data_IF_293252490153
#
_entry.id   IF_293252490153
#
_cell.length_a   1.000
_cell.length_b   1.000
_cell.length_c   1.000
_cell.angle_alpha   90.00
_cell.angle_beta   90.00
_cell.angle_gamma   90.00
#
_symmetry.space_group_name_H-M   'P 1'
#
loop_
_entity.id
_entity.type
_entity.pdbx_description
1 polymer ?
#
# COMPACT_ATOMS: atom_id res chain seq x y z
N UNK A 1 11.77 5.41 8.29
CA UNK A 1 12.77 6.04 8.48
C UNK A 1 14.26 5.02 8.06
N UNK A 2 13.89 4.23 7.00
CA UNK A 2 14.81 3.00 7.06
C UNK A 2 14.66 2.84 5.29
N UNK A 3 15.32 3.51 4.15
CA UNK A 3 14.40 2.97 2.72
C UNK A 3 15.86 4.29 2.48
N UNK A 4 16.46 4.87 2.51
CA UNK A 4 17.63 5.49 2.18
C UNK A 4 18.58 4.88 2.08
N UNK A 5 19.08 3.26 2.02
CA UNK A 5 20.59 3.14 1.71
C UNK A 5 20.26 1.62 1.01
N UNK A 6 19.81 1.58 -0.24
CA UNK A 6 20.11 0.61 -1.31
C UNK A 6 21.08 1.05 -2.45
N UNK A 7 22.04 1.53 -2.08
CA UNK A 7 22.88 2.08 -2.71
C UNK A 7 23.48 0.69 -4.10
N UNK A 8 22.98 0.26 -4.42
CA UNK A 8 23.06 -0.89 -5.61
C UNK A 8 24.40 -0.19 -6.69
N UNK A 9 25.34 -0.54 -6.02
CA UNK A 9 26.59 -0.08 -7.07
C UNK A 9 26.13 -1.24 -8.51
N UNK A 10 26.25 -0.51 -9.34
CA UNK A 10 26.85 -0.92 -10.72
C UNK A 10 28.06 -0.17 -11.62
N UNK A 11 28.75 -0.68 -12.16
CA UNK A 11 30.45 -0.59 -12.06
C UNK A 11 30.57 0.09 -13.45
N UNK A 12 29.42 0.98 -14.14
CA UNK A 12 29.49 2.02 -15.32
C UNK A 12 28.23 2.88 -15.07
N UNK A 13 29.29 3.91 -14.48
CA UNK A 13 29.20 5.54 -13.96
C UNK A 13 28.21 6.10 -14.67
N UNK A 14 26.59 6.14 -14.16
CA UNK A 14 25.67 6.48 -14.40
C UNK A 14 24.61 5.60 -13.10
N UNK A 15 24.21 7.38 -12.17
CA UNK A 15 23.96 6.86 -10.70
C UNK A 15 22.02 7.12 -11.18
N UNK A 16 21.83 6.59 -11.33
CA UNK A 16 20.10 6.18 -11.63
C UNK A 16 19.43 6.50 -10.68
N UNK A 17 19.38 7.96 -10.16
CA UNK A 17 18.50 8.47 -9.21
C UNK A 17 17.44 8.77 -9.52
N UNK A 18 16.57 7.57 -9.06
CA UNK A 18 14.77 7.90 -9.40
C UNK A 18 14.77 9.09 -8.36
N UNK A 19 13.40 9.95 -9.25
CA UNK A 19 13.10 11.70 -8.88
C UNK A 19 12.69 10.69 -7.07
N UNK A 20 13.35 11.99 -6.61
CA UNK A 20 12.27 11.87 -5.11
C UNK A 20 11.02 12.06 -5.39
N UNK A 21 10.67 10.77 -4.64
CA UNK A 21 8.79 11.03 -4.59
C UNK A 21 8.48 11.68 -3.81
N UNK A 22 7.67 13.36 -3.60
CA UNK A 22 7.45 14.35 -2.86
C UNK A 22 7.03 13.30 -1.29
N UNK A 23 7.29 14.92 -0.46
CA UNK A 23 6.73 14.08 1.05
C UNK A 23 5.14 13.71 0.99
N UNK A 24 4.67 14.59 -0.16
CA UNK A 24 2.94 14.69 -0.13
C UNK A 24 2.70 13.14 -0.55
N UNK A 25 3.37 12.66 -1.66
CA UNK A 25 3.23 11.50 -2.39
C UNK A 25 3.42 10.12 -1.17
N UNK A 26 4.35 10.32 -0.22
CA UNK A 26 5.48 9.48 0.92
C UNK A 26 3.89 9.44 1.59
N UNK A 27 3.39 10.37 2.26
CA UNK A 27 2.37 11.00 3.31
C UNK A 27 1.28 9.84 2.53
N UNK A 28 0.81 10.24 1.31
CA UNK A 28 -0.70 9.27 0.50
C UNK A 28 -0.09 8.13 0.46
N UNK A 29 0.65 7.70 0.08
CA UNK A 29 0.97 6.06 0.31
C UNK A 29 1.13 5.54 1.65
N UNK A 30 1.73 6.44 2.37
CA UNK A 30 1.40 5.96 3.89
C UNK A 30 -0.34 6.15 4.37
N UNK A 31 -0.59 6.39 4.01
CA UNK A 31 -2.13 7.03 4.88
C UNK A 31 -3.05 5.69 3.90
N UNK A 32 -2.68 5.77 2.86
CA UNK A 32 -3.00 4.51 1.67
C UNK A 32 -3.40 2.99 2.37
N UNK A 33 -1.88 3.15 2.92
CA UNK A 33 -1.28 1.79 3.49
C UNK A 33 -1.98 1.02 4.50
N UNK A 34 -1.94 2.16 5.58
CA UNK A 34 -2.53 2.47 6.65
C UNK A 34 -4.02 1.74 6.81
N UNK A 35 -4.95 2.57 5.50
CA UNK A 35 -6.21 2.56 5.77
C UNK A 35 -6.76 0.85 5.21
N UNK A 36 -5.71 0.32 3.90
CA UNK A 36 -6.11 -0.71 3.63
C UNK A 36 -5.65 -1.92 4.74
N UNK A 37 -4.73 -2.08 5.57
CA UNK A 37 -4.62 -2.85 6.28
C UNK A 37 -5.51 -2.89 7.76
N UNK A 38 -6.11 -1.63 8.14
CA UNK A 38 -7.04 -1.63 9.31
C UNK A 38 -8.09 -2.19 8.42
N UNK A 39 -8.96 -1.83 7.18
CA UNK A 39 -9.87 -2.19 6.29
C UNK A 39 -9.56 -3.88 6.61
N UNK A 40 -8.33 -4.80 6.04
CA UNK A 40 -8.07 -5.91 5.92
C UNK A 40 -9.03 -6.78 7.47
N UNK A 41 -7.87 -5.88 8.26
CA UNK A 41 -8.15 -6.49 9.95
C UNK A 41 -9.37 -6.28 10.09
N UNK A 42 -10.24 -5.69 10.12
CA UNK A 42 -11.37 -5.62 10.17
C UNK A 42 -12.36 -6.98 9.60
N UNK A 43 -11.87 -7.66 8.74
CA UNK A 43 -12.62 -8.28 8.01
C UNK A 43 -11.85 -10.11 8.80
N UNK A 44 -13.45 -11.13 9.05
CA UNK A 44 -12.93 -11.99 9.48
C UNK A 44 -11.98 -13.20 8.75
N UNK A 45 -11.38 -13.71 9.50
CA UNK A 45 -10.22 -14.84 8.73
C UNK A 45 -10.59 -15.51 7.68
N UNK A 46 -11.43 -16.57 7.64
CA UNK A 46 -12.47 -16.92 6.64
C UNK A 46 -12.63 -16.54 5.20
N UNK A 47 -12.96 -14.93 5.14
CA UNK A 47 -13.05 -13.88 4.14
C UNK A 47 -12.00 -13.38 3.60
N UNK A 48 -11.19 -13.41 4.41
CA UNK A 48 -9.71 -12.18 3.71
C UNK A 48 -9.46 -12.51 2.55
N UNK A 49 -9.55 -13.82 1.89
CA UNK A 49 -9.28 -14.74 0.64
C UNK A 49 -9.99 -13.54 0.07
N UNK A 50 -11.17 -13.31 -0.17
CA UNK A 50 -12.10 -12.80 -0.99
C UNK A 50 -11.95 -11.03 -1.39
N UNK A 51 -10.91 -10.60 -0.67
CA UNK A 51 -10.67 -8.91 -1.05
C UNK A 51 -9.21 -9.51 -1.30
N UNK A 52 -8.39 -10.46 -2.11
CA UNK A 52 -7.07 -10.09 -2.13
C UNK A 52 -6.72 -9.21 -3.30
N UNK A 53 -7.88 -9.55 -4.17
CA UNK A 53 -7.96 -8.58 -5.77
C UNK A 53 -8.16 -7.05 -5.49
N UNK A 54 -8.35 -6.50 -4.53
CA UNK A 54 -8.66 -4.77 -4.30
C UNK A 54 -7.45 -5.01 -3.73
N UNK A 55 -6.72 -3.61 -4.01
CA UNK A 55 -5.89 -2.98 -4.31
C UNK A 55 -5.94 -1.49 -3.84
N UNK A 56 -7.27 -1.32 -3.65
CA UNK A 56 -7.50 0.18 -3.08
C UNK A 56 -8.20 0.16 -1.96
N UNK A 57 -8.02 1.09 -0.76
CA UNK A 57 -9.04 1.27 0.53
C UNK A 57 -10.37 1.19 0.28
N UNK A 58 -10.22 2.66 -0.66
CA UNK A 58 -11.73 2.66 -1.09
C UNK A 58 -12.75 1.39 -1.50
N UNK A 59 -12.20 0.49 -2.17
CA UNK A 59 -12.90 -0.49 -2.67
C UNK A 59 -13.34 -1.50 -2.01
N UNK A 60 -11.97 -1.49 -1.20
CA UNK A 60 -11.81 -2.94 -0.02
C UNK A 60 -12.89 -2.62 1.10
N UNK A 61 -13.18 -1.06 1.32
CA UNK A 61 -14.04 -0.77 1.81
C UNK A 61 -15.94 -0.89 1.50
N UNK A 62 -15.95 -0.32 0.14
CA UNK A 62 -17.12 -0.56 -0.22
C UNK A 62 -17.64 -2.40 -0.53
N UNK A 63 -16.80 -3.13 -0.97
CA UNK A 63 -16.70 -4.64 -1.01
C UNK A 63 -17.17 -4.74 0.43
N UNK A 64 -16.70 -4.40 1.41
CA UNK A 64 -16.40 -5.01 3.04
C UNK A 64 -18.30 -4.63 3.46
N UNK A 65 -18.65 -3.06 3.01
CA UNK A 65 -20.38 -2.75 2.82
C UNK A 65 -21.01 -3.54 2.12
N UNK A 66 -20.87 -4.00 0.79
CA UNK A 66 -21.90 -4.91 0.10
C UNK A 66 -21.99 -6.35 0.97
N UNK A 67 -20.53 -6.93 1.09
CA UNK A 67 -20.95 -8.00 2.02
C UNK A 67 -21.74 -8.10 3.32
N UNK A 68 -21.27 -7.32 3.89
CA UNK A 68 -21.60 -7.39 5.61
C UNK A 68 -22.26 -6.32 5.95
N UNK A 69 -22.82 -5.45 5.12
CA UNK A 69 -23.64 -3.89 5.01
C UNK A 69 -25.33 -4.71 5.58
N UNK A 70 -25.67 -5.34 5.23
CA UNK A 70 -27.26 -6.32 5.74
C UNK A 70 -27.74 -5.82 4.09
#
# INVERSE_FOLDING_TARGET
WEQQEKLRKDSKRGIIILPPVSFEEHVAVQRETKARTLLLQSIPEDHIADFHHLDDAREIWLAVKARFGG
#
